data_IF_718207073346
#
_entry.id   IF_718207073346
#
_cell.length_a   1.000
_cell.length_b   1.000
_cell.length_c   1.000
_cell.angle_alpha   90.00
_cell.angle_beta   90.00
_cell.angle_gamma   90.00
#
_symmetry.space_group_name_H-M   'P 1'
#
loop_
_entity.id
_entity.type
_entity.pdbx_description
1 polymer ?
#
# COMPACT_ATOMS: atom_id res chain seq x y z
N UNK A 1 16.13 21.42 -42.29
CA UNK A 1 15.98 20.40 -41.84
C UNK A 1 15.68 19.85 -40.42
N UNK A 2 14.50 19.61 -40.03
CA UNK A 2 13.67 18.85 -38.99
C UNK A 2 14.45 19.59 -37.89
N UNK A 3 13.38 20.01 -36.69
CA UNK A 3 12.27 19.75 -36.04
C UNK A 3 12.55 18.55 -35.25
N UNK A 4 12.86 18.29 -33.95
CA UNK A 4 11.68 17.88 -33.05
C UNK A 4 12.77 18.48 -31.27
N UNK A 5 12.20 19.65 -31.26
CA UNK A 5 11.12 19.59 -29.96
C UNK A 5 11.46 19.08 -28.84
N UNK A 6 11.63 19.48 -27.89
CA UNK A 6 10.96 20.08 -26.19
C UNK A 6 9.86 18.51 -26.03
N UNK A 7 10.86 17.47 -25.73
CA UNK A 7 10.14 16.56 -25.17
C UNK A 7 11.08 16.21 -23.62
N UNK A 8 11.19 16.78 -22.46
CA UNK A 8 11.83 16.17 -21.41
C UNK A 8 11.10 16.88 -20.11
N UNK A 9 10.58 18.12 -19.73
CA UNK A 9 10.37 19.18 -19.33
C UNK A 9 8.55 18.80 -18.81
N UNK A 10 8.45 17.19 -17.76
CA UNK A 10 7.54 18.26 -16.54
C UNK A 10 8.00 17.40 -15.08
N UNK A 11 9.41 16.30 -15.00
CA UNK A 11 9.63 16.02 -13.95
C UNK A 11 10.52 16.47 -13.05
N UNK A 12 10.50 17.94 -13.16
CA UNK A 12 11.39 18.88 -12.56
C UNK A 12 10.35 19.81 -11.11
N UNK A 13 9.07 18.85 -11.29
CA UNK A 13 8.35 19.53 -10.38
C UNK A 13 7.70 19.02 -8.92
N UNK A 14 8.67 18.07 -8.40
CA UNK A 14 8.57 17.17 -7.54
C UNK A 14 9.33 17.25 -6.36
N UNK A 15 10.21 17.81 -6.82
CA UNK A 15 11.02 18.59 -5.25
C UNK A 15 11.05 19.80 -4.71
N UNK A 16 10.10 19.78 -4.44
CA UNK A 16 9.90 20.71 -2.61
C UNK A 16 10.35 20.26 -1.56
N UNK A 17 10.84 20.43 -0.77
CA UNK A 17 11.98 20.01 0.53
C UNK A 17 10.98 19.41 1.56
N UNK A 18 11.14 18.11 1.42
CA UNK A 18 10.65 17.16 2.32
C UNK A 18 11.30 16.53 3.85
N UNK A 19 12.65 18.12 4.16
CA UNK A 19 13.02 17.57 5.55
C UNK A 19 11.51 17.32 7.00
N UNK A 20 10.75 18.28 6.74
CA UNK A 20 10.17 18.93 7.74
C UNK A 20 9.19 17.52 8.07
N UNK A 21 8.39 16.66 7.12
CA UNK A 21 7.57 15.87 7.80
C UNK A 21 8.57 14.58 8.29
N UNK A 22 9.36 14.36 8.33
CA UNK A 22 9.99 12.98 8.62
C UNK A 22 10.55 13.86 10.19
N UNK A 23 10.65 14.72 10.77
CA UNK A 23 10.29 15.42 12.04
C UNK A 23 9.12 15.09 12.73
N UNK A 24 8.25 14.87 12.32
CA UNK A 24 6.85 15.18 12.86
C UNK A 24 6.34 14.07 13.91
N UNK A 25 6.19 14.31 15.56
CA UNK A 25 6.29 13.60 16.23
C UNK A 25 4.44 12.54 15.83
N UNK A 26 3.94 13.34 15.37
CA UNK A 26 2.58 12.72 14.70
C UNK A 26 2.96 11.53 13.87
N UNK A 27 3.96 11.44 12.68
CA UNK A 27 4.31 10.13 12.41
C UNK A 27 4.75 9.22 12.87
N UNK A 28 6.03 9.61 13.84
CA UNK A 28 6.46 8.54 14.80
C UNK A 28 5.51 7.99 15.78
N UNK A 29 4.93 8.39 15.89
CA UNK A 29 3.19 8.05 16.70
C UNK A 29 2.41 7.38 15.90
N UNK A 30 2.24 7.63 14.68
CA UNK A 30 1.52 6.77 13.83
C UNK A 30 2.20 5.41 13.12
N UNK A 31 3.73 5.58 13.10
CA UNK A 31 4.85 4.48 12.74
C UNK A 31 4.75 3.44 14.19
N UNK A 32 4.96 3.88 15.39
CA UNK A 32 4.54 3.08 16.60
C UNK A 32 3.29 2.63 16.59
N UNK A 33 2.21 3.05 16.18
CA UNK A 33 0.63 2.42 16.62
C UNK A 33 0.87 1.31 15.31
N UNK A 34 1.32 1.72 14.41
CA UNK A 34 1.37 0.86 12.99
C UNK A 34 2.15 -0.37 13.67
N UNK A 35 3.41 -0.55 14.65
CA UNK A 35 4.13 -1.84 14.63
C UNK A 35 3.76 -2.13 16.31
N UNK A 36 2.79 -1.66 16.35
CA UNK A 36 2.09 -2.11 17.96
C UNK A 36 1.47 -3.75 17.72
N UNK A 37 1.73 -4.55 18.10
CA UNK A 37 1.32 -6.03 17.68
C UNK A 37 -0.23 -6.32 18.00
N UNK A 38 -0.67 -5.52 19.18
CA UNK A 38 -1.96 -5.62 19.64
C UNK A 38 -2.72 -4.89 18.67
N UNK A 39 -2.69 -3.42 18.21
CA UNK A 39 -2.75 -2.31 17.04
C UNK A 39 -2.86 -3.60 15.28
N UNK A 40 -1.73 -3.91 15.38
CA UNK A 40 -1.91 -4.99 13.83
C UNK A 40 -2.92 -5.97 14.15
N UNK A 41 -2.85 -6.57 15.30
CA UNK A 41 -4.04 -7.78 15.41
C UNK A 41 -5.25 -7.71 15.10
N UNK A 42 -6.35 -6.30 15.64
CA UNK A 42 -7.26 -5.53 15.83
C UNK A 42 -7.29 -5.34 13.96
N UNK A 43 -6.57 -4.57 13.57
CA UNK A 43 -6.32 -4.79 12.04
C UNK A 43 -7.03 -5.71 11.60
N UNK A 44 -5.93 -6.51 11.55
CA UNK A 44 -5.64 -7.85 10.52
C UNK A 44 -7.48 -8.74 10.76
N UNK A 45 -8.14 -8.83 11.91
CA UNK A 45 -9.21 -9.17 12.48
C UNK A 45 -10.33 -8.35 11.83
N UNK A 46 -10.27 -6.68 11.66
CA UNK A 46 -11.46 -6.16 11.06
C UNK A 46 -11.28 -6.25 9.68
N UNK A 47 -10.17 -6.29 9.04
CA UNK A 47 -9.83 -6.92 7.97
C UNK A 47 -10.78 -8.25 7.27
N UNK A 48 -10.51 -8.90 8.05
CA UNK A 48 -10.65 -10.56 7.85
C UNK A 48 -12.31 -10.25 7.61
N UNK A 49 -13.13 -9.56 8.90
CA UNK A 49 -14.20 -9.69 9.02
C UNK A 49 -15.17 -9.25 7.98
N UNK A 50 -14.81 -7.67 7.23
CA UNK A 50 -14.82 -7.10 6.05
C UNK A 50 -14.36 -7.74 5.18
N UNK A 51 -13.76 -8.66 4.44
CA UNK A 51 -13.53 -9.90 3.38
C UNK A 51 -14.70 -10.95 3.88
N UNK A 52 -14.68 -11.34 4.70
CA UNK A 52 -16.08 -12.11 4.67
C UNK A 52 -17.39 -11.95 4.98
N UNK A 53 -16.97 -10.74 5.26
CA UNK A 53 -18.59 -10.36 4.63
C UNK A 53 -18.49 -9.72 3.25
N UNK A 54 -17.93 -9.58 2.37
CA UNK A 54 -17.69 -9.00 0.97
C UNK A 54 -18.21 -10.26 0.38
N UNK A 55 -17.72 -11.90 1.21
CA UNK A 55 -17.20 -12.69 0.17
C UNK A 55 -19.09 -13.83 0.50
N UNK A 56 -19.71 -12.45 1.76
CA UNK A 56 -20.77 -13.40 1.54
C UNK A 56 -21.73 -12.40 0.45
N UNK A 57 -21.54 -11.37 -0.14
CA UNK A 57 -22.45 -10.78 -1.04
C UNK A 57 -23.07 -11.42 -1.81
N UNK A 58 -24.21 -11.30 -2.17
CA UNK A 58 -25.06 -12.39 -2.97
C UNK A 58 -24.54 -11.39 -4.64
N UNK A 59 -24.60 -12.51 -5.35
CA UNK A 59 -24.33 -11.49 -6.81
C UNK A 59 -24.71 -12.32 -8.10
N UNK A 60 -25.44 -13.20 -8.04
CA UNK A 60 -26.91 -13.78 -8.51
C UNK A 60 -27.73 -12.72 -9.27
N UNK A 61 -27.79 -11.34 -8.60
CA UNK A 61 -28.61 -10.43 -9.41
C UNK A 61 -28.09 -9.59 -10.32
N UNK A 62 -26.84 -9.62 -10.04
CA UNK A 62 -25.91 -8.85 -10.89
C UNK A 62 -25.11 -10.02 -12.19
N UNK A 63 -25.00 -11.65 -12.05
CA UNK A 63 -25.17 -12.08 -12.99
C UNK A 63 -26.64 -12.37 -13.60
N UNK A 64 -27.56 -12.59 -13.77
CA UNK A 64 -29.13 -12.44 -14.00
C UNK A 64 -29.10 -11.17 -15.04
N UNK A 65 -28.45 -9.79 -14.30
CA UNK A 65 -28.57 -8.86 -15.57
C UNK A 65 -27.30 -9.05 -16.64
N UNK A 66 -26.45 -9.89 -16.34
CA UNK A 66 -25.53 -10.18 -17.43
C UNK A 66 -25.62 -10.91 -18.55
N UNK A 67 -26.53 -12.04 -17.91
CA UNK A 67 -26.99 -13.17 -18.40
C UNK A 67 -28.38 -12.56 -19.62
N UNK A 68 -28.82 -11.58 -19.16
CA UNK A 68 -30.14 -11.13 -20.06
C UNK A 68 -29.09 -10.04 -21.36
N UNK A 69 -27.94 -9.71 -20.89
CA UNK A 69 -27.47 -8.87 -21.93
C UNK A 69 -26.70 -9.79 -22.83
N UNK A 70 -26.05 -10.49 -22.36
CA UNK A 70 -25.18 -11.66 -23.18
C UNK A 70 -25.31 -12.92 -22.80
N UNK A 71 -26.32 -13.91 -23.18
CA UNK A 71 -26.68 -15.11 -22.94
C UNK A 71 -26.06 -16.23 -23.31
N UNK A 72 -24.83 -15.88 -23.65
CA UNK A 72 -23.76 -16.80 -24.14
C UNK A 72 -22.49 -16.86 -22.91
N UNK A 73 -22.41 -15.93 -21.83
CA UNK A 73 -22.09 -15.48 -20.83
C UNK A 73 -21.66 -16.65 -19.79
N UNK A 74 -20.62 -16.90 -18.98
CA UNK A 74 -20.64 -17.79 -18.23
C UNK A 74 -21.44 -17.12 -16.56
N UNK A 75 -21.97 -16.61 -17.00
CA UNK A 75 -22.69 -15.64 -15.84
C UNK A 75 -23.97 -16.33 -15.95
N UNK A 76 -24.88 -16.77 -17.54
CA UNK A 76 -25.83 -17.35 -16.99
C UNK A 76 -26.02 -18.77 -16.16
N UNK A 77 -24.60 -19.45 -16.02
CA UNK A 77 -24.25 -20.81 -15.53
C UNK A 77 -24.42 -20.32 -13.77
N UNK A 78 -24.38 -19.02 -13.41
CA UNK A 78 -23.90 -18.70 -11.99
C UNK A 78 -25.47 -18.89 -11.09
N UNK A 79 -25.72 -19.54 -10.42
CA UNK A 79 -27.08 -19.44 -9.09
C UNK A 79 -27.01 -18.39 -9.14
N UNK A 80 -28.80 -17.92 -8.95
CA UNK A 80 -28.90 -17.08 -7.75
C UNK A 80 -28.60 -16.25 -6.70
N UNK A 81 -28.87 -17.51 -6.01
CA UNK A 81 -28.40 -17.44 -4.79
C UNK A 81 -26.83 -17.58 -4.26
N UNK A 82 -25.94 -17.42 -5.42
CA UNK A 82 -24.61 -17.51 -5.37
C UNK A 82 -24.30 -16.54 -4.80
N UNK A 83 -22.94 -17.06 -3.95
CA UNK A 83 -22.18 -15.34 -3.48
C UNK A 83 -20.42 -15.29 -3.89
N UNK A 84 -20.28 -14.17 -3.69
CA UNK A 84 -18.71 -13.56 -4.48
C UNK A 84 -17.74 -14.45 -4.09
N UNK A 85 -17.76 -15.41 -3.19
CA UNK A 85 -16.97 -16.19 -2.24
C UNK A 85 -16.81 -17.47 -3.07
N UNK A 86 -18.19 -17.65 -3.43
CA UNK A 86 -18.63 -18.91 -4.44
C UNK A 86 -18.27 -18.71 -5.79
N UNK A 87 -18.37 -17.75 -6.23
CA UNK A 87 -17.98 -17.21 -7.86
C UNK A 87 -16.64 -17.40 -7.91
N UNK A 88 -15.79 -16.88 -6.54
CA UNK A 88 -14.11 -16.20 -6.59
C UNK A 88 -13.42 -17.55 -6.64
N UNK A 89 -14.02 -18.90 -6.50
CA UNK A 89 -13.61 -20.14 -6.61
C UNK A 89 -13.63 -20.61 -5.12
N UNK A 90 -13.73 -21.85 -4.76
CA UNK A 90 -14.42 -21.87 -3.10
C UNK A 90 -13.33 -22.46 -2.69
N UNK A 91 -12.61 -21.43 -2.25
CA UNK A 91 -11.90 -22.11 -0.94
C UNK A 91 -11.68 -22.05 -0.04
N UNK A 92 -12.69 -22.94 1.19
CA UNK A 92 -12.97 -22.14 2.31
C UNK A 92 -12.37 -22.20 3.26
N UNK A 93 -10.64 -21.51 3.47
CA UNK A 93 -9.77 -21.51 3.81
C UNK A 93 -9.59 -20.42 3.66
N UNK A 94 -9.08 -19.60 2.78
CA UNK A 94 -8.87 -18.37 1.88
C UNK A 94 -8.89 -17.13 2.92
N UNK A 95 -9.95 -17.34 3.64
CA UNK A 95 -9.95 -15.90 4.80
C UNK A 95 -8.88 -16.30 5.93
N UNK A 96 -8.56 -17.70 6.35
CA UNK A 96 -7.55 -18.19 7.25
C UNK A 96 -6.32 -17.51 6.75
N UNK A 97 -6.16 -18.40 5.23
CA UNK A 97 -5.00 -18.20 4.93
C UNK A 97 -4.53 -17.00 4.89
N UNK A 98 -5.46 -16.13 3.67
CA UNK A 98 -5.07 -14.59 3.73
C UNK A 98 -4.59 -13.98 5.13
N UNK A 99 -5.31 -14.10 6.16
CA UNK A 99 -5.12 -13.84 7.40
C UNK A 99 -3.86 -13.73 8.05
N UNK A 100 -3.61 -15.35 7.41
CA UNK A 100 -2.23 -16.09 8.20
C UNK A 100 -1.07 -15.66 7.55
N UNK A 101 -1.03 -14.86 5.77
CA UNK A 101 -0.09 -15.01 4.91
C UNK A 101 0.10 -13.44 5.26
N UNK A 102 -0.84 -12.17 5.87
CA UNK A 102 -0.75 -10.59 6.31
C UNK A 102 0.10 -10.87 7.52
N UNK A 103 -0.15 -11.64 8.73
CA UNK A 103 0.31 -11.72 9.71
C UNK A 103 1.88 -12.32 9.65
N UNK A 104 2.31 -12.70 8.61
CA UNK A 104 3.78 -13.51 8.23
C UNK A 104 4.33 -12.19 7.81
N UNK A 105 3.89 -11.70 6.63
CA UNK A 105 4.19 -10.26 5.75
C UNK A 105 4.28 -9.22 6.69
N UNK A 106 3.36 -8.82 7.62
CA UNK A 106 3.85 -8.08 9.36
C UNK A 106 4.92 -8.32 9.67
N UNK A 107 4.86 -9.29 10.26
CA UNK A 107 5.76 -10.06 10.98
C UNK A 107 7.23 -9.79 10.37
N UNK A 108 7.64 -9.80 9.03
CA UNK A 108 8.45 -9.99 8.21
C UNK A 108 8.87 -8.55 7.96
N UNK A 109 7.76 -7.45 8.04
CA UNK A 109 8.19 -5.91 7.54
C UNK A 109 8.61 -5.56 8.50
N UNK A 110 8.26 -5.73 10.11
CA UNK A 110 8.81 -5.53 11.59
C UNK A 110 9.96 -5.75 11.50
N UNK A 111 10.84 -6.77 11.18
CA UNK A 111 12.36 -7.32 11.31
C UNK A 111 12.75 -6.10 10.35
N UNK A 112 12.32 -6.38 9.37
CA UNK A 112 12.98 -5.52 8.29
C UNK A 112 13.19 -4.08 8.64
N UNK A 113 12.29 -3.58 9.07
CA UNK A 113 11.96 -2.35 10.06
C UNK A 113 13.11 -1.65 10.55
N UNK A 114 13.25 -3.18 11.84
CA UNK A 114 14.01 -3.23 13.12
C UNK A 114 15.50 -3.09 12.66
N UNK A 115 15.83 -4.00 11.66
CA UNK A 115 17.21 -3.91 10.92
C UNK A 115 17.42 -2.70 10.64
N UNK A 116 16.82 -2.14 9.90
CA UNK A 116 16.38 -0.77 8.92
C UNK A 116 17.13 0.59 10.57
N UNK A 117 16.01 0.57 11.21
CA UNK A 117 16.11 0.99 12.15
C UNK A 117 17.60 1.32 13.25
N UNK A 118 18.44 -0.35 13.04
CA UNK A 118 20.25 0.38 13.48
C UNK A 118 20.80 1.07 12.76
N UNK A 119 19.74 1.26 11.02
CA UNK A 119 21.27 1.87 10.74
C UNK A 119 20.82 3.73 10.18
N UNK A 120 19.06 3.48 10.98
CA UNK A 120 18.57 5.36 10.86
C UNK A 120 19.58 6.15 11.57
N UNK A 121 20.17 6.17 12.11
CA UNK A 121 21.21 7.48 13.29
C UNK A 121 22.57 7.57 11.93
N UNK A 122 22.86 6.44 11.52
CA UNK A 122 24.10 6.69 10.38
C UNK A 122 23.50 7.42 8.82
N UNK A 123 22.25 6.88 8.36
CA UNK A 123 21.38 7.43 7.60
C UNK A 123 21.14 9.05 7.95
N UNK A 124 20.97 9.31 9.03
CA UNK A 124 20.58 10.48 9.72
C UNK A 124 21.48 11.56 9.48
N UNK A 125 22.56 11.12 9.95
CA UNK A 125 24.31 11.79 10.05
C UNK A 125 24.42 12.44 8.86
N UNK A 126 24.79 10.94 7.64
CA UNK A 126 24.94 11.53 6.45
C UNK A 126 23.92 12.40 6.09
N UNK A 127 22.30 12.65 5.54
CA UNK A 127 21.79 13.21 5.70
C UNK A 127 22.20 14.80 5.81
N UNK A 128 22.52 14.59 7.50
CA UNK A 128 22.99 16.05 8.00
C UNK A 128 24.28 16.52 7.37
N UNK A 129 25.04 15.79 6.98
CA UNK A 129 26.07 16.19 6.21
C UNK A 129 26.07 16.52 4.92
N UNK A 130 25.57 15.84 4.57
CA UNK A 130 24.54 16.15 2.91
C UNK A 130 24.25 17.71 2.89
N UNK A 131 23.05 18.15 3.92
CA UNK A 131 22.73 18.94 3.87
C UNK A 131 23.71 20.70 4.32
N UNK A 132 24.21 19.98 5.42
CA UNK A 132 25.78 21.06 5.56
C UNK A 132 26.53 21.49 4.55
N UNK A 133 26.49 20.22 3.68
CA UNK A 133 27.39 20.42 2.35
C UNK A 133 27.20 21.04 1.63
N UNK A 134 25.68 21.37 1.35
CA UNK A 134 24.70 22.06 0.55
C UNK A 134 24.61 23.34 0.62
N UNK A 135 24.36 24.01 1.82
CA UNK A 135 24.24 24.91 2.71
C UNK A 135 25.70 26.37 2.29
N UNK A 136 26.99 24.97 2.76
CA UNK A 136 28.10 25.59 2.38
C UNK A 136 28.64 25.99 1.15
N UNK A 137 27.82 25.06 -0.25
CA UNK A 137 27.94 25.31 -1.31
C UNK A 137 27.75 26.63 -2.05
N UNK A 138 26.27 27.02 -1.52
CA UNK A 138 25.02 27.83 -1.55
C UNK A 138 25.77 29.49 -0.90
N UNK A 139 26.76 29.41 -0.02
CA UNK A 139 26.88 30.29 0.65
C UNK A 139 28.73 30.72 0.02
N UNK A 140 28.44 29.96 -0.92
CA UNK A 140 30.26 30.24 -1.69
C UNK A 140 29.61 31.32 -2.54
N UNK A 141 30.14 32.30 -2.62
CA UNK A 141 29.42 33.72 -4.01
C UNK A 141 30.07 33.07 -5.00
N UNK A 142 29.59 32.69 -6.09
CA UNK A 142 29.96 32.71 -7.49
C UNK A 142 30.76 34.02 -7.78
N UNK A 143 31.90 33.75 -7.78
CA UNK A 143 32.59 34.79 -8.56
C UNK A 143 33.16 34.92 -9.84
#
# INVERSE_FOLDING_TARGET
MTRFALIALPLLAVAAPLPAAAADPELRDTVATLNDPVAQDRMADTITAIVGALMQMPVGPLADAIARVDPESDAAYIPRDATLGEVAGRDPDYADRMGADVRATTRMAGQAASALAVYAPVLKDMARDMAAQWERERAVPRR
#
